data_IF_378974515279
#
_entry.id   IF_378974515279
#
_cell.length_a   1.000
_cell.length_b   1.000
_cell.length_c   1.000
_cell.angle_alpha   90.00
_cell.angle_beta   90.00
_cell.angle_gamma   90.00
#
_symmetry.space_group_name_H-M   'P 1'
#
loop_
_entity.id
_entity.type
_entity.pdbx_description
1 polymer ?
#
# COMPACT_ATOMS: atom_id res chain seq x y z
N UNK A 1 1.63 -14.94 -22.47
CA UNK A 1 0.96 -14.24 -21.58
C UNK A 1 -0.61 -14.23 -22.00
N UNK A 2 -1.01 -13.86 -23.52
CA UNK A 2 -2.40 -13.86 -23.52
C UNK A 2 -2.97 -15.64 -24.24
N UNK A 3 -1.61 -16.24 -24.53
CA UNK A 3 -2.10 -17.77 -24.51
C UNK A 3 -2.17 -18.41 -23.08
N UNK A 4 -1.52 -17.78 -22.12
CA UNK A 4 -1.49 -18.23 -20.79
C UNK A 4 -2.94 -18.06 -19.78
N UNK A 5 -3.93 -16.60 -20.29
CA UNK A 5 -4.65 -16.03 -19.62
C UNK A 5 -6.13 -17.40 -20.78
N UNK A 6 -5.81 -17.15 -22.26
CA UNK A 6 -6.84 -18.21 -22.66
C UNK A 6 -6.72 -19.77 -22.16
N UNK A 7 -5.52 -20.20 -21.85
CA UNK A 7 -5.59 -21.67 -20.86
C UNK A 7 -5.87 -21.59 -19.74
N UNK A 8 -6.19 -20.46 -18.88
CA UNK A 8 -7.02 -20.37 -17.30
C UNK A 8 -8.38 -20.38 -17.56
N UNK A 9 -8.61 -19.96 -18.91
CA UNK A 9 -10.19 -19.68 -19.21
C UNK A 9 -10.57 -21.14 -19.46
N UNK A 10 -9.71 -21.80 -20.58
CA UNK A 10 -10.09 -22.97 -20.67
C UNK A 10 -9.92 -24.31 -20.05
N UNK A 11 -9.09 -24.47 -19.35
CA UNK A 11 -9.29 -25.15 -17.66
C UNK A 11 -10.08 -25.21 -16.81
N UNK A 12 -10.44 -24.47 -16.98
CA UNK A 12 -11.97 -23.96 -15.87
C UNK A 12 -12.14 -23.41 -14.28
N UNK A 13 -10.24 -23.06 -14.66
CA UNK A 13 -9.82 -23.08 -13.19
C UNK A 13 -10.28 -21.41 -12.46
N UNK A 14 -10.65 -20.42 -13.23
CA UNK A 14 -10.91 -18.56 -13.24
C UNK A 14 -12.23 -18.48 -14.53
N UNK A 15 -13.03 -18.52 -13.64
CA UNK A 15 -14.17 -17.37 -14.27
C UNK A 15 -13.44 -16.44 -15.12
N UNK A 16 -14.19 -16.35 -16.51
CA UNK A 16 -13.83 -15.24 -17.79
C UNK A 16 -13.66 -13.51 -16.98
N UNK A 17 -14.65 -13.08 -16.40
CA UNK A 17 -15.02 -12.50 -15.61
C UNK A 17 -13.98 -11.98 -14.51
N UNK A 18 -13.61 -13.26 -13.90
CA UNK A 18 -12.53 -12.90 -13.09
C UNK A 18 -10.98 -12.61 -13.80
N UNK A 19 -11.08 -13.28 -14.64
CA UNK A 19 -9.80 -12.91 -15.51
C UNK A 19 -9.62 -11.51 -15.83
N UNK A 20 -10.60 -10.77 -16.19
CA UNK A 20 -10.56 -9.44 -17.30
C UNK A 20 -10.61 -8.59 -15.67
N UNK A 21 -11.34 -8.69 -14.91
CA UNK A 21 -11.37 -8.09 -13.42
C UNK A 21 -9.62 -8.13 -12.51
N UNK A 22 -9.20 -9.28 -12.78
CA UNK A 22 -7.54 -8.99 -12.55
C UNK A 22 -6.37 -8.07 -12.99
N UNK A 23 -6.50 -8.67 -14.68
CA UNK A 23 -6.22 -7.90 -15.48
C UNK A 23 -5.91 -6.66 -15.51
N UNK A 24 -7.41 -6.46 -15.29
CA UNK A 24 -7.79 -4.59 -15.25
C UNK A 24 -6.89 -3.93 -14.04
N UNK A 25 -7.20 -4.66 -12.95
CA UNK A 25 -6.65 -4.70 -11.35
C UNK A 25 -5.25 -4.33 -11.38
N UNK A 26 -4.42 -5.03 -12.05
CA UNK A 26 -3.17 -5.48 -12.20
C UNK A 26 -2.29 -4.21 -13.27
N UNK A 27 -3.26 -3.81 -14.15
CA UNK A 27 -2.74 -3.16 -14.77
C UNK A 27 -3.01 -1.90 -13.91
N UNK A 28 -4.06 -1.48 -13.30
CA UNK A 28 -4.12 0.00 -12.51
C UNK A 28 -3.19 0.22 -11.62
N UNK A 29 -2.65 -1.00 -11.33
CA UNK A 29 -2.00 -0.90 -9.95
C UNK A 29 -0.27 -0.75 -10.29
N UNK A 30 -0.35 -1.31 -11.62
CA UNK A 30 0.88 -1.51 -11.98
C UNK A 30 1.59 -0.03 -12.55
N UNK A 31 0.50 0.67 -13.35
CA UNK A 31 0.54 2.32 -13.87
C UNK A 31 1.03 2.71 -12.58
N UNK A 32 0.06 3.30 -11.60
CA UNK A 32 0.93 3.34 -10.32
C UNK A 32 2.62 3.36 -9.71
N UNK A 33 2.44 2.40 -10.00
CA UNK A 33 3.90 1.70 -9.64
C UNK A 33 5.18 2.67 -10.41
N UNK A 34 4.64 2.41 -12.19
CA UNK A 34 5.53 3.04 -12.59
C UNK A 34 5.77 4.40 -12.84
N UNK A 35 4.04 5.23 -12.60
CA UNK A 35 4.71 6.63 -11.84
C UNK A 35 5.76 6.91 -11.05
N UNK A 36 4.93 6.39 -10.22
CA UNK A 36 5.69 6.35 -8.71
C UNK A 36 7.41 6.36 -9.03
N UNK A 37 7.78 5.44 -9.63
CA UNK A 37 9.04 4.64 -9.70
C UNK A 37 10.06 6.15 -10.69
N UNK A 38 9.15 6.35 -11.43
CA UNK A 38 9.44 7.53 -12.78
C UNK A 38 9.72 8.81 -11.84
N UNK A 39 8.56 9.56 -10.94
CA UNK A 39 9.00 10.29 -10.13
C UNK A 39 10.07 10.18 -9.26
N UNK A 40 10.43 9.43 -8.60
CA UNK A 40 11.35 9.16 -7.60
C UNK A 40 12.58 9.04 -7.81
N UNK A 41 12.76 8.62 -9.61
CA UNK A 41 13.95 8.51 -9.80
C UNK A 41 14.33 9.61 -10.84
N UNK A 42 13.23 10.81 -10.98
CA UNK A 42 13.80 12.29 -11.46
C UNK A 42 14.18 13.32 -10.56
N UNK A 43 13.68 12.96 -9.38
CA UNK A 43 13.89 13.65 -7.94
C UNK A 43 15.45 13.52 -7.50
N UNK A 44 15.77 11.64 -7.50
CA UNK A 44 17.50 11.23 -7.06
C UNK A 44 18.27 12.22 -8.21
N UNK A 45 17.53 11.95 -9.56
CA UNK A 45 18.62 12.70 -10.50
C UNK A 45 18.79 14.21 -10.47
N UNK A 46 17.71 15.02 -9.90
CA UNK A 46 17.60 16.10 -9.70
C UNK A 46 18.86 16.80 -8.07
N UNK A 47 18.52 15.67 -7.16
CA UNK A 47 19.16 15.88 -6.02
C UNK A 47 20.51 15.41 -6.30
N UNK A 48 20.96 14.53 -6.89
CA UNK A 48 22.50 13.89 -6.94
C UNK A 48 23.27 14.72 -8.17
N UNK A 49 22.42 15.36 -9.47
CA UNK A 49 23.30 15.83 -10.15
C UNK A 49 22.97 17.51 -9.66
N UNK A 50 22.01 18.11 -9.14
CA UNK A 50 22.13 19.70 -9.13
C UNK A 50 21.11 20.17 -10.46
N UNK A 51 20.43 19.29 -11.39
CA UNK A 51 19.69 19.43 -12.44
C UNK A 51 18.01 20.07 -12.11
N UNK A 52 17.39 20.88 -13.32
CA UNK A 52 16.18 20.80 -13.31
C UNK A 52 15.73 19.66 -14.02
N UNK A 53 14.22 19.34 -13.38
CA UNK A 53 13.00 18.75 -13.85
C UNK A 53 13.42 18.10 -15.35
N UNK A 54 13.29 19.05 -16.09
CA UNK A 54 13.54 18.52 -17.75
C UNK A 54 14.70 18.06 -18.21
N UNK A 55 16.09 18.62 -17.45
CA UNK A 55 16.87 17.69 -17.72
C UNK A 55 17.20 16.26 -16.99
N UNK A 56 16.40 15.95 -15.38
CA UNK A 56 16.42 15.06 -15.04
C UNK A 56 15.72 13.72 -15.83
N UNK A 57 14.55 14.35 -16.57
CA UNK A 57 14.22 13.51 -17.26
C UNK A 57 14.39 13.11 -18.60
N UNK A 58 15.16 14.06 -19.03
CA UNK A 58 16.11 13.47 -20.30
C UNK A 58 16.99 12.47 -19.65
N UNK A 59 17.50 12.62 -18.56
CA UNK A 59 18.58 11.98 -17.81
C UNK A 59 17.89 10.56 -18.11
N UNK A 60 16.96 10.54 -17.07
CA UNK A 60 16.59 9.56 -17.18
C UNK A 60 16.43 8.20 -18.54
N UNK A 61 15.74 8.88 -19.11
CA UNK A 61 15.33 8.19 -20.70
C UNK A 61 16.64 7.52 -21.16
N UNK A 62 17.89 8.22 -20.62
CA UNK A 62 19.18 7.65 -21.57
C UNK A 62 19.52 6.50 -20.36
N UNK A 63 19.25 6.46 -18.88
CA UNK A 63 19.21 5.15 -18.22
C UNK A 63 18.67 4.52 -18.17
N UNK A 64 17.16 4.70 -18.64
CA UNK A 64 15.92 3.68 -18.45
C UNK A 64 16.64 2.18 -18.73
N UNK A 65 17.21 1.90 -20.08
CA UNK A 65 17.68 0.63 -20.51
C UNK A 65 18.43 -0.23 -19.74
N UNK A 66 18.90 0.42 -18.74
CA UNK A 66 19.77 -0.33 -17.48
C UNK A 66 19.46 -0.08 -16.45
N UNK A 67 18.12 0.43 -15.88
CA UNK A 67 17.26 0.46 -14.87
C UNK A 67 16.27 -0.77 -14.90
N UNK A 68 15.62 -0.59 -16.18
CA UNK A 68 14.43 -1.30 -16.27
C UNK A 68 14.76 -2.94 -16.37
N UNK A 69 15.59 -3.87 -16.19
CA UNK A 69 15.59 -5.14 -15.70
C UNK A 69 15.69 -5.03 -14.10
N UNK A 70 16.63 -3.94 -13.64
CA UNK A 70 16.35 -4.23 -12.12
C UNK A 70 15.01 -3.88 -11.31
N UNK A 71 14.42 -2.55 -11.61
CA UNK A 71 12.91 -2.69 -11.54
C UNK A 71 12.42 -3.49 -11.53
N UNK A 72 11.90 -4.30 -12.89
CA UNK A 72 11.19 -5.67 -13.21
C UNK A 72 11.60 -6.50 -12.15
N UNK A 73 12.93 -6.75 -12.04
CA UNK A 73 13.29 -8.02 -10.98
C UNK A 73 13.10 -7.23 -9.29
N UNK A 74 12.80 -6.68 -9.08
CA UNK A 74 12.22 -5.77 -7.91
C UNK A 74 10.74 -5.98 -7.27
N UNK A 75 10.04 -5.71 -9.42
CA UNK A 75 8.33 -5.41 -8.46
C UNK A 75 8.32 -7.11 -8.78
N UNK A 76 8.81 -7.92 -9.37
CA UNK A 76 8.79 -9.38 -9.16
C UNK A 76 8.79 -10.32 -8.26
N UNK A 77 10.33 -9.93 -7.46
CA UNK A 77 10.51 -10.19 -6.01
C UNK A 77 9.35 -9.49 -5.02
N UNK A 78 9.21 -8.46 -5.34
CA UNK A 78 7.70 -8.10 -4.45
C UNK A 78 6.68 -8.45 -4.26
N UNK A 79 5.98 -8.79 -5.87
CA UNK A 79 4.88 -9.51 -5.92
C UNK A 79 4.97 -10.94 -5.34
N UNK A 80 5.86 -11.71 -5.51
CA UNK A 80 5.96 -13.26 -4.98
C UNK A 80 5.75 -13.10 -3.38
N UNK A 81 6.76 -12.36 -2.92
CA UNK A 81 6.70 -11.88 -1.22
C UNK A 81 5.57 -11.72 -0.85
N UNK A 82 4.67 -10.56 -1.68
CA UNK A 82 2.98 -10.33 -1.34
C UNK A 82 2.31 -11.62 -1.50
N UNK A 83 2.16 -12.28 -2.56
CA UNK A 83 1.74 -13.94 -2.85
C UNK A 83 1.60 -14.27 -1.80
N UNK A 84 3.44 -14.98 -1.56
CA UNK A 84 3.31 -16.10 -0.74
C UNK A 84 2.92 -15.49 0.81
N UNK A 85 2.99 -14.19 1.29
CA UNK A 85 2.32 -13.96 2.34
C UNK A 85 0.96 -13.96 2.35
N UNK A 86 -0.14 -13.65 1.33
CA UNK A 86 -1.40 -13.67 1.54
C UNK A 86 -1.85 -15.31 1.35
N UNK A 87 -0.65 -16.04 0.34
CA UNK A 87 -1.26 -17.41 0.49
C UNK A 87 -1.08 -17.89 1.78
N UNK A 88 0.47 -17.59 2.77
CA UNK A 88 0.55 -18.44 4.01
C UNK A 88 -1.02 -17.95 4.98
N UNK A 89 -1.53 -16.42 5.10
CA UNK A 89 -2.75 -16.06 6.00
C UNK A 89 -3.77 -16.63 5.91
N UNK A 90 -4.08 -17.00 4.31
CA UNK A 90 -4.96 -17.57 4.06
C UNK A 90 -4.88 -18.96 4.97
N UNK A 91 -4.09 -19.68 4.36
CA UNK A 91 -4.06 -21.45 5.21
C UNK A 91 -3.72 -21.18 6.44
N UNK A 92 -3.06 -20.14 7.52
CA UNK A 92 -3.40 -20.10 8.78
C UNK A 92 -4.93 -19.71 9.32
N UNK A 93 -5.78 -18.90 8.06
CA UNK A 93 -7.33 -19.22 8.62
C UNK A 93 -7.90 -20.31 8.44
N UNK A 94 -7.89 -21.10 7.50
CA UNK A 94 -8.23 -22.60 7.14
C UNK A 94 -8.01 -23.28 8.44
N UNK A 95 -6.70 -23.19 8.89
CA UNK A 95 -6.70 -24.04 10.12
C UNK A 95 -7.12 -23.59 11.18
N UNK A 96 -7.27 -22.63 11.72
CA UNK A 96 -8.08 -22.17 13.04
C UNK A 96 -9.48 -21.89 12.45
N UNK A 97 -9.99 -22.45 11.55
CA UNK A 97 -11.38 -22.94 10.91
C UNK A 97 -11.77 -24.30 11.08
N UNK A 98 -11.14 -24.99 12.00
CA UNK A 98 -11.46 -26.49 12.25
C UNK A 98 -12.80 -26.87 13.30
N UNK A 99 -13.17 -25.24 13.45
CA UNK A 99 -14.20 -25.36 14.17
C UNK A 99 -15.63 -25.70 13.30
N UNK A 100 -16.65 -25.95 13.69
CA UNK A 100 -17.81 -26.03 12.92
C UNK A 100 -18.66 -24.57 12.61
N UNK A 101 -17.63 -23.88 12.79
CA UNK A 101 -18.64 -22.46 12.06
C UNK A 101 -18.40 -22.15 10.26
N UNK A 102 -19.40 -22.15 9.97
CA UNK A 102 -19.48 -21.66 8.34
C UNK A 102 -18.67 -20.28 7.71
N UNK A 103 -17.89 -19.71 6.94
CA UNK A 103 -17.48 -18.79 7.18
C UNK A 103 -18.23 -17.39 6.68
N UNK A 104 -18.49 -17.35 8.10
CA UNK A 104 -19.47 -16.16 8.18
C UNK A 104 -19.18 -15.03 6.86
N UNK A 105 -19.52 -14.61 5.71
CA UNK A 105 -19.63 -13.18 4.90
C UNK A 105 -20.41 -12.36 5.58
N UNK A 106 -20.17 -10.94 6.59
CA UNK A 106 -19.03 -10.49 5.81
C UNK A 106 -18.07 -10.79 7.06
N UNK A 107 -16.71 -10.48 6.51
CA UNK A 107 -15.36 -10.55 7.51
C UNK A 107 -15.30 -9.38 8.54
N UNK A 108 -14.98 -9.80 9.51
CA UNK A 108 -14.94 -8.74 11.17
C UNK A 108 -13.32 -8.14 10.63
N UNK A 109 -13.47 -7.34 10.55
CA UNK A 109 -11.87 -6.42 10.51
C UNK A 109 -11.58 -5.07 11.69
N UNK A 110 -10.64 -5.30 12.29
CA UNK A 110 -10.63 -3.45 12.74
C UNK A 110 -10.29 -3.31 11.19
N UNK A 111 -10.59 -1.68 10.92
CA UNK A 111 -10.41 -0.75 10.10
C UNK A 111 -9.76 0.63 11.17
N UNK A 112 -8.71 1.35 10.71
CA UNK A 112 -8.33 2.23 11.21
C UNK A 112 -7.90 3.19 9.91
N UNK A 113 -7.85 4.54 10.00
CA UNK A 113 -7.31 6.08 9.75
C UNK A 113 -6.60 6.67 10.59
N UNK A 114 -5.48 6.84 9.97
CA UNK A 114 -4.55 7.81 10.68
C UNK A 114 -4.25 9.07 9.81
N UNK A 115 -4.46 10.11 9.99
CA UNK A 115 -4.21 11.58 9.41
C UNK A 115 -3.59 12.46 10.24
N UNK A 116 -2.61 13.47 9.41
CA UNK A 116 -2.23 14.32 9.69
C UNK A 116 -2.38 15.31 9.97
N UNK A 117 -2.67 15.82 11.44
CA UNK A 117 -3.39 17.32 12.23
C UNK A 117 -2.92 18.50 10.80
N UNK A 118 -3.77 19.22 10.55
CA UNK A 118 -3.54 20.59 10.10
C UNK A 118 -2.76 20.70 8.88
N UNK A 119 -2.76 19.63 8.15
CA UNK A 119 -2.22 18.90 6.64
C UNK A 119 -2.41 20.45 5.85
N UNK A 120 -3.62 20.46 5.16
CA UNK A 120 -3.76 21.68 4.48
C UNK A 120 -2.90 23.29 5.10
N UNK A 121 -3.08 23.08 6.14
CA UNK A 121 -2.34 24.93 6.69
C UNK A 121 -0.38 24.44 6.03
N UNK A 122 -0.36 23.34 6.54
CA UNK A 122 1.43 22.80 6.44
C UNK A 122 1.66 23.06 5.00
N UNK A 123 1.02 22.60 4.01
CA UNK A 123 0.96 22.59 2.87
C UNK A 123 1.14 23.93 1.99
N UNK A 124 0.53 25.05 2.60
CA UNK A 124 0.57 26.36 1.82
C UNK A 124 2.03 26.23 2.09
N UNK A 125 2.90 26.36 3.33
CA UNK A 125 4.18 26.70 3.94
C UNK A 125 5.23 26.09 3.16
N UNK A 126 5.52 24.90 2.97
CA UNK A 126 6.14 24.06 2.58
C UNK A 126 6.28 24.21 0.87
N UNK A 127 7.54 23.71 1.15
CA UNK A 127 8.33 23.83 -0.35
C UNK A 127 7.57 21.96 -1.20
N UNK A 128 7.65 21.94 -2.16
CA UNK A 128 7.43 20.47 -2.87
C UNK A 128 8.30 19.06 -2.24
N UNK A 129 9.93 19.61 -2.36
CA UNK A 129 10.36 18.93 -1.51
C UNK A 129 10.38 18.49 0.00
N UNK A 130 10.03 20.17 0.32
CA UNK A 130 9.84 19.44 2.26
C UNK A 130 8.31 18.96 2.12
N UNK A 131 7.02 19.07 1.22
CA UNK A 131 6.26 18.51 1.63
C UNK A 131 6.64 17.02 1.22
N UNK A 132 7.17 16.63 0.42
CA UNK A 132 7.66 15.02 -0.35
C UNK A 132 8.19 14.52 1.06
N UNK A 133 9.39 15.04 1.74
CA UNK A 133 9.97 14.73 2.72
C UNK A 133 8.77 14.40 3.78
N UNK A 134 8.12 15.15 4.04
CA UNK A 134 6.81 15.13 5.24
C UNK A 134 6.34 14.08 4.85
N UNK A 135 5.55 13.89 3.83
CA UNK A 135 4.57 12.50 3.19
C UNK A 135 5.77 11.66 3.20
N UNK A 136 7.14 11.20 3.11
CA UNK A 136 7.56 10.03 2.83
C UNK A 136 8.10 9.68 4.43
N UNK A 137 8.22 10.77 5.37
CA UNK A 137 8.49 10.27 6.39
C UNK A 137 7.16 9.74 7.37
N UNK A 138 5.98 10.35 7.55
CA UNK A 138 4.85 9.91 7.91
C UNK A 138 4.64 8.42 7.40
N UNK A 139 4.53 8.01 6.12
CA UNK A 139 3.97 7.13 5.98
C UNK A 139 5.21 5.62 6.36
N UNK A 140 6.37 6.16 6.38
CA UNK A 140 7.17 5.08 6.89
C UNK A 140 7.14 5.23 7.86
N UNK A 141 6.61 6.17 9.12
CA UNK A 141 6.64 5.67 10.33
C UNK A 141 5.36 5.27 10.77
N UNK A 142 4.08 5.26 9.49
CA UNK A 142 3.08 4.13 9.87
C UNK A 142 3.41 2.91 9.57
N UNK A 143 4.26 2.83 8.65
CA UNK A 143 4.51 1.09 8.32
C UNK A 143 5.33 0.55 8.88
N UNK A 144 6.49 0.96 9.68
CA UNK A 144 6.96 1.21 10.91
C UNK A 144 6.44 0.25 12.14
N UNK A 145 5.11 1.16 12.26
CA UNK A 145 4.51 0.76 13.86
C UNK A 145 3.11 -0.61 13.14
N UNK A 146 2.51 0.22 12.04
CA UNK A 146 1.09 -1.45 11.72
C UNK A 146 1.83 -2.33 10.89
N UNK A 147 2.56 -2.69 10.26
CA UNK A 147 3.22 -3.56 9.77
C UNK A 147 3.76 -4.93 11.12
N UNK A 148 4.93 -4.20 11.89
CA UNK A 148 5.10 -4.95 12.97
C UNK A 148 3.75 -5.61 14.12
N UNK A 149 2.96 -4.94 14.27
CA UNK A 149 1.74 -4.67 14.78
C UNK A 149 0.37 -5.85 14.56
N UNK A 150 1.31 -6.57 13.56
CA UNK A 150 -0.14 -6.87 12.17
C UNK A 150 -1.13 -6.08 12.09
N UNK A 151 -0.85 -5.66 11.78
CA UNK A 151 -1.71 -4.30 10.68
C UNK A 151 -1.14 -4.83 8.96
N UNK A 152 -2.09 -4.22 8.28
CA UNK A 152 -1.64 -3.89 6.64
C UNK A 152 -1.83 -2.56 6.22
N UNK A 153 -1.14 -1.76 6.10
CA UNK A 153 -1.85 -0.89 4.70
C UNK A 153 -2.23 -1.27 3.91
N UNK A 154 -3.45 -0.68 3.68
CA UNK A 154 -4.56 -0.83 2.24
C UNK A 154 -4.04 0.18 1.41
N UNK A 155 -4.05 1.16 1.61
CA UNK A 155 -3.80 2.49 0.61
C UNK A 155 -3.63 3.57 1.48
N UNK A 156 -2.80 4.88 0.92
CA UNK A 156 -2.42 6.36 1.21
C UNK A 156 -3.37 6.72 0.45
N UNK A 157 -3.52 8.18 1.00
CA UNK A 157 -4.26 9.09 0.34
C UNK A 157 -3.87 10.36 1.07
N UNK A 158 -2.31 10.81 -0.25
CA UNK A 158 -2.06 11.86 0.89
C UNK A 158 -1.53 11.73 2.14
N UNK A 159 -2.03 12.50 3.38
CA UNK A 159 -1.79 12.60 4.43
C UNK A 159 -2.51 11.49 5.43
N UNK A 160 -3.15 11.02 4.64
CA UNK A 160 -4.17 9.61 5.00
C UNK A 160 -3.53 8.52 4.80
N UNK A 161 -3.32 7.71 5.90
CA UNK A 161 -3.18 6.16 5.61
C UNK A 161 -4.49 5.11 6.48
N UNK A 162 -4.70 4.36 5.24
CA UNK A 162 -5.91 3.57 5.49
C UNK A 162 -5.24 2.20 5.82
N UNK A 163 -5.41 1.64 7.44
CA UNK A 163 -5.14 0.30 7.63
C UNK A 163 -5.98 -0.79 7.88
N UNK A 164 -5.72 -1.73 8.09
CA UNK A 164 -6.47 -3.11 8.56
C UNK A 164 -6.09 -3.63 8.89
N UNK A 165 -6.56 -4.73 10.43
CA UNK A 165 -6.40 -5.63 11.23
C UNK A 165 -7.33 -6.57 11.75
N UNK A 166 -6.67 -8.25 11.82
CA UNK A 166 -7.58 -9.18 11.74
C UNK A 166 -8.32 -9.42 13.10
N UNK A 167 -7.25 -8.75 14.12
CA UNK A 167 -7.84 -8.78 15.36
C UNK A 167 -7.89 -7.53 16.49
N UNK A 168 -8.99 -7.35 17.20
CA UNK A 168 -9.56 -6.04 17.81
C UNK A 168 -8.23 -5.33 18.91
N UNK A 169 -7.41 -6.46 19.45
CA UNK A 169 -5.85 -5.75 19.51
C UNK A 169 -5.21 -5.50 19.41
N UNK A 170 -4.93 -6.19 18.16
CA UNK A 170 -4.03 -5.63 17.43
C UNK A 170 -4.86 -3.88 16.64
N UNK A 171 -5.91 -3.65 16.34
CA UNK A 171 -6.31 -2.32 16.07
C UNK A 171 -6.09 -1.53 16.81
N UNK A 172 -6.25 -1.82 18.34
CA UNK A 172 -6.63 -1.04 19.39
C UNK A 172 -4.93 -0.23 20.01
N UNK A 173 -4.21 -1.39 20.10
CA UNK A 173 -2.30 -1.24 19.96
C UNK A 173 -1.90 -0.26 18.72
N UNK A 174 -2.09 -0.65 17.58
CA UNK A 174 -1.81 0.22 16.54
C UNK A 174 -1.88 1.24 16.95
N UNK A 175 -3.45 1.88 17.04
CA UNK A 175 -3.80 2.83 17.12
C UNK A 175 -3.15 4.18 17.78
N UNK A 176 -3.15 3.21 19.09
CA UNK A 176 -2.28 3.78 20.48
C UNK A 176 -1.07 4.00 19.85
N UNK A 177 -0.02 2.95 19.33
CA UNK A 177 1.21 3.45 18.97
C UNK A 177 1.27 4.64 18.06
N UNK A 178 0.72 4.67 17.32
CA UNK A 178 0.43 5.53 16.19
C UNK A 178 0.35 6.93 16.65
N UNK A 179 -0.85 6.96 17.58
CA UNK A 179 -0.95 8.63 18.35
C UNK A 179 0.29 8.68 19.27
N UNK A 180 1.31 7.93 20.20
CA UNK A 180 1.64 8.26 21.03
C UNK A 180 3.30 8.76 20.15
N UNK A 181 3.43 8.08 19.31
CA UNK A 181 4.88 7.75 18.55
C UNK A 181 5.04 8.74 17.87
N UNK A 182 4.03 9.10 17.02
CA UNK A 182 3.97 10.18 15.41
C UNK A 182 3.80 10.88 16.36
N UNK A 183 3.35 11.69 17.49
CA UNK A 183 3.27 12.96 17.93
C UNK A 183 4.03 13.17 18.89
N UNK A 184 5.05 12.47 19.25
CA UNK A 184 6.21 12.93 19.86
C UNK A 184 7.60 13.57 18.89
N UNK A 185 7.51 13.15 17.97
CA UNK A 185 8.15 13.80 17.40
C UNK A 185 7.75 15.27 16.32
N UNK A 186 8.59 16.82 16.81
CA UNK A 186 8.06 17.56 16.32
C UNK A 186 7.94 18.15 14.46
N UNK A 187 8.65 16.74 13.92
CA UNK A 187 8.38 16.38 12.37
C UNK A 187 8.37 14.86 12.03
N UNK A 188 7.25 14.14 11.73
CA UNK A 188 5.76 14.62 11.80
C UNK A 188 5.05 15.36 12.77
N UNK A 189 4.34 16.16 12.01
CA UNK A 189 2.88 16.95 13.10
C UNK A 189 2.11 15.97 13.55
N UNK A 190 1.46 16.35 15.04
CA UNK A 190 0.89 15.56 15.45
C UNK A 190 -0.77 14.33 14.05
N UNK A 191 -1.10 13.72 14.68
CA UNK A 191 -1.59 12.98 13.90
C UNK A 191 -3.07 12.71 14.62
N UNK A 192 -4.11 12.70 14.07
CA UNK A 192 -5.65 11.75 14.35
C UNK A 192 -5.54 10.43 14.02
N UNK A 193 -6.10 9.62 14.88
CA UNK A 193 -6.19 8.29 14.53
C UNK A 193 -7.77 7.76 14.89
N UNK A 194 -8.49 7.39 13.91
CA UNK A 194 -9.95 6.78 13.39
C UNK A 194 -9.60 4.95 13.87
N UNK A 195 -10.16 4.56 14.62
CA UNK A 195 -10.25 3.19 14.68
C UNK A 195 -12.11 2.70 15.03
N UNK A 196 -12.19 1.47 14.15
CA UNK A 196 -13.65 0.27 14.43
C UNK A 196 -13.20 -0.93 14.47
N UNK A 197 -14.01 -1.77 14.80
CA UNK A 197 -13.93 -3.60 14.66
C UNK A 197 -15.54 -3.38 14.21
N UNK A 198 -15.55 -3.90 13.42
CA UNK A 198 -16.82 -4.53 12.89
C UNK A 198 -16.66 -5.57 11.30
N UNK A 199 -18.24 -5.58 10.68
CA UNK A 199 -18.04 -5.94 9.44
C UNK A 199 -17.27 -5.19 8.54
N UNK A 200 -16.59 -6.27 7.05
CA UNK A 200 -15.97 -4.80 6.23
C UNK A 200 -16.27 -6.18 4.80
N UNK A 201 -16.28 -5.30 3.74
CA UNK A 201 -16.72 -5.94 2.47
C UNK A 201 -14.67 -6.03 1.83
N UNK A 202 -14.71 -6.82 1.52
CA UNK A 202 -13.07 -6.89 0.86
C UNK A 202 -13.69 -6.84 -0.71
N UNK A 203 -12.98 -5.53 -1.71
CA UNK A 203 -13.26 -6.10 -2.74
C UNK A 203 -12.06 -4.92 -3.62
N UNK A 204 -11.17 -5.16 -4.50
CA UNK A 204 -10.46 -5.57 -5.67
C UNK A 204 -9.58 -4.94 -5.15
N UNK A 205 -9.41 -5.51 -3.77
CA UNK A 205 -8.50 -5.01 -2.55
C UNK A 205 -8.61 -3.72 -1.75
N UNK A 206 -9.51 -3.23 -1.82
CA UNK A 206 -10.12 -1.68 -1.29
C UNK A 206 -10.89 -2.57 0.07
N UNK A 207 -11.00 -1.84 0.87
CA UNK A 207 -12.42 -2.55 2.04
C UNK A 207 -13.14 -1.74 2.64
N UNK A 208 -14.35 -1.93 2.43
CA UNK A 208 -15.57 -1.41 2.68
C UNK A 208 -16.27 -1.58 4.33
N UNK A 209 -16.16 -0.63 5.00
CA UNK A 209 -17.17 -0.89 6.28
C UNK A 209 -19.14 -0.60 6.00
N UNK A 210 -19.49 -1.89 6.53
CA UNK A 210 -21.35 -1.33 6.57
C UNK A 210 -21.04 -0.71 8.35
#
# INVERSE_FOLDING_TARGET
MLEDLENLNRTNLVAEESIVSLTRSVGQLTDRIVAWQIETLVHDIMDRDGVDDAQARRQLLFRLADLMPVLEELALYAYRRQMYTGVLRLALRENKKLGPEPAQLPLVRGVGFVDLVSYTSLVRNLSAPELARLINRFEQSCLDIIAPSGGRIIKTLGDEVFFLTEAPEAIAEISLKLAEQIGKDPEPPEVRVALIWGAVLANRGDVYAF
#
